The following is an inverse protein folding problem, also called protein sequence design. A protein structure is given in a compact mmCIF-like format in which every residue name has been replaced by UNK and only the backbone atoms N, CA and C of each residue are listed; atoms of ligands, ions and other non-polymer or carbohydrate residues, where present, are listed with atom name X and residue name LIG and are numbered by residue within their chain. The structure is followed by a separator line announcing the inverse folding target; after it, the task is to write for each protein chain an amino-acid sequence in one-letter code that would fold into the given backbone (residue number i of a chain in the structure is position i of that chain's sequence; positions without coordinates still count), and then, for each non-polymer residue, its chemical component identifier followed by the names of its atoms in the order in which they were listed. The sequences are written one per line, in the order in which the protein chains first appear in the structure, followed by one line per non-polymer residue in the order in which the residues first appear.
data_IF_193324558647
#
_entry.id   IF_193324558647
#
_cell.length_a   1.000
_cell.length_b   1.000
_cell.length_c   1.000
_cell.angle_alpha   90.00
_cell.angle_beta   90.00
_cell.angle_gamma   90.00
#
_symmetry.space_group_name_H-M   'P 1'
#
loop_
_entity.id
_entity.type
_entity.pdbx_description
1 polymer ?
#
# COMPACT_ATOMS: atom_id res chain seq x y z
N UNK A 1 1.48 -26.79 5.74
CA UNK A 1 0.71 -25.66 5.55
C UNK A 1 1.22 -24.58 4.82
N UNK A 2 0.70 -24.78 3.55
CA UNK A 2 1.83 -23.57 2.74
C UNK A 2 1.55 -22.00 3.41
N UNK A 3 2.68 -21.46 3.74
CA UNK A 3 2.88 -20.21 4.63
C UNK A 3 2.94 -19.10 3.33
N UNK A 4 1.66 -18.26 3.03
CA UNK A 4 1.99 -17.32 2.62
C UNK A 4 3.05 -15.95 3.09
N UNK A 5 3.88 -15.42 2.48
CA UNK A 5 4.70 -14.71 2.34
C UNK A 5 4.70 -13.70 2.13
N UNK A 6 4.34 -12.24 2.97
CA UNK A 6 3.97 -11.18 2.53
C UNK A 6 5.31 -10.25 3.02
N UNK A 7 5.93 -9.16 2.50
CA UNK A 7 6.55 -8.42 2.89
C UNK A 7 5.66 -6.60 2.82
N UNK A 8 6.08 -6.14 3.78
CA UNK A 8 5.61 -4.79 3.59
C UNK A 8 5.94 -3.76 4.31
N UNK A 9 6.51 -2.70 3.53
CA UNK A 9 7.16 -1.81 3.74
C UNK A 9 5.85 -0.43 3.50
N UNK A 10 6.45 0.97 4.42
CA UNK A 10 5.94 2.27 4.64
C UNK A 10 6.89 2.84 4.16
N UNK A 11 6.85 4.27 3.23
CA UNK A 11 7.93 4.98 3.25
C UNK A 11 7.41 6.52 2.85
N UNK A 12 7.76 7.45 3.46
CA UNK A 12 7.38 8.97 2.98
C UNK A 12 8.61 9.19 2.21
N UNK A 13 8.28 9.80 0.76
CA UNK A 13 9.38 10.58 -0.02
C UNK A 13 9.69 10.94 0.07
N UNK A 14 9.36 12.34 1.01
CA UNK A 14 9.18 13.94 0.93
C UNK A 14 9.38 14.57 -0.17
N UNK A 15 8.67 13.57 -1.48
CA UNK A 15 8.75 14.32 -2.81
C UNK A 15 9.93 14.20 -3.40
N UNK A 16 11.20 13.14 -3.29
CA UNK A 16 12.16 13.34 -3.92
C UNK A 16 12.45 11.93 -4.23
N UNK A 17 13.12 11.76 -5.35
CA UNK A 17 13.87 10.60 -5.81
C UNK A 17 14.13 9.72 -5.26
N UNK A 18 14.33 8.52 -4.88
CA UNK A 18 14.64 7.27 -4.31
C UNK A 18 15.83 7.06 -5.08
N UNK A 19 17.02 6.96 -4.02
CA UNK A 19 18.19 6.78 -5.11
C UNK A 19 18.05 4.89 -4.82
N UNK A 20 17.73 4.36 -6.21
CA UNK A 20 17.44 3.18 -6.26
C UNK A 20 18.96 2.02 -5.85
N UNK A 21 20.23 2.56 -5.71
CA UNK A 21 21.27 1.91 -5.61
C UNK A 21 21.24 1.98 -3.84
N UNK A 22 21.12 3.00 -3.19
CA UNK A 22 21.27 2.88 -1.56
C UNK A 22 20.00 2.44 -0.96
N UNK A 23 19.14 2.37 -1.80
CA UNK A 23 17.75 1.70 -0.75
C UNK A 23 17.27 0.10 -1.31
N UNK A 24 18.14 -0.14 -2.43
CA UNK A 24 18.09 -1.50 -2.58
C UNK A 24 19.11 -2.41 -1.80
N UNK A 25 20.29 -1.89 -1.08
CA UNK A 25 20.83 -2.17 -0.03
C UNK A 25 20.05 -2.55 1.56
N UNK A 26 19.62 -1.55 1.37
CA UNK A 26 18.45 -1.65 2.90
C UNK A 26 16.77 -2.05 2.76
N UNK A 27 16.67 -2.62 1.43
CA UNK A 27 15.17 -2.77 1.38
C UNK A 27 14.43 -3.79 1.90
N UNK A 28 15.29 -5.06 2.06
CA UNK A 28 15.48 -6.00 3.04
C UNK A 28 15.69 -6.30 4.51
N UNK A 29 16.25 -5.42 4.82
CA UNK A 29 17.14 -4.79 6.06
C UNK A 29 16.25 -5.47 7.23
N UNK A 30 14.95 -5.41 7.52
CA UNK A 30 14.17 -5.63 8.83
C UNK A 30 13.52 -7.48 8.68
N UNK A 31 14.13 -7.73 7.21
CA UNK A 31 13.91 -10.12 7.70
C UNK A 31 15.04 -9.83 8.41
N UNK A 32 14.77 -11.47 9.55
CA UNK A 32 15.48 -12.00 10.04
C UNK A 32 16.82 -12.74 9.14
N UNK A 33 17.84 -12.51 9.59
CA UNK A 33 18.80 -12.90 8.85
C UNK A 33 19.13 -14.87 8.58
N UNK A 34 18.29 -15.30 9.62
CA UNK A 34 18.05 -17.27 9.31
C UNK A 34 16.74 -17.28 10.03
N UNK A 35 16.56 -18.22 9.58
CA UNK A 35 14.71 -19.14 9.74
C UNK A 35 14.25 -18.72 9.54
N UNK A 36 13.01 -18.71 10.24
CA UNK A 36 11.41 -18.21 9.46
C UNK A 36 11.33 -17.17 8.96
N UNK A 37 10.75 -16.66 7.80
CA UNK A 37 10.99 -14.76 7.30
C UNK A 37 11.99 -14.88 6.82
N UNK A 38 13.28 -15.27 6.43
CA UNK A 38 14.37 -15.11 5.97
C UNK A 38 14.18 -15.19 4.15
N UNK A 39 13.38 -16.36 3.63
CA UNK A 39 13.24 -16.71 2.54
C UNK A 39 12.91 -15.24 1.46
N UNK A 40 12.57 -15.57 0.27
CA UNK A 40 11.95 -14.60 -0.57
C UNK A 40 10.39 -14.51 -0.36
N UNK A 41 9.64 -13.39 0.13
CA UNK A 41 8.24 -13.25 0.15
C UNK A 41 7.43 -13.66 -1.09
N UNK A 42 6.48 -13.97 -0.97
CA UNK A 42 5.43 -14.70 -2.33
C UNK A 42 5.00 -12.59 -2.98
N UNK A 43 4.22 -12.38 -1.50
CA UNK A 43 4.58 -10.81 -2.05
C UNK A 43 4.80 -9.33 -1.71
N UNK A 44 5.00 -8.30 -2.20
CA UNK A 44 5.55 -7.00 -1.68
C UNK A 44 4.93 -6.31 -1.61
N UNK A 45 4.12 -5.76 -0.64
CA UNK A 45 3.40 -4.16 -0.45
C UNK A 45 4.26 -3.20 -0.24
N UNK A 46 4.52 -1.92 -0.94
CA UNK A 46 4.72 -0.99 -0.54
C UNK A 46 3.60 0.62 -0.81
N UNK A 47 3.80 1.00 0.79
CA UNK A 47 2.65 1.76 1.11
C UNK A 47 3.77 3.30 1.19
N UNK A 48 3.54 3.73 0.04
CA UNK A 48 4.55 5.05 -0.32
C UNK A 48 3.37 6.52 0.21
N UNK A 49 3.87 7.40 0.34
CA UNK A 49 3.36 8.67 1.22
C UNK A 49 4.46 9.97 0.15
N UNK A 50 4.01 11.01 -0.12
CA UNK A 50 4.84 12.19 -0.64
C UNK A 50 5.24 11.82 -1.61
N UNK A 51 5.02 10.90 -2.91
CA UNK A 51 5.58 10.17 -4.05
C UNK A 51 7.02 11.17 -4.85
N UNK A 52 5.48 11.91 -4.65
CA UNK A 52 6.39 13.13 -6.08
C UNK A 52 5.73 14.31 -5.97
N UNK A 53 6.14 15.78 -5.95
CA UNK A 53 5.67 17.19 -5.97
C UNK A 53 4.03 17.13 -6.60
N UNK A 54 3.75 17.45 -5.51
CA UNK A 54 1.88 17.92 -5.45
C UNK A 54 1.52 17.52 -7.04
N UNK A 55 1.98 18.59 -8.09
CA UNK A 55 1.79 18.76 -9.83
C UNK A 55 1.57 17.58 -9.97
N UNK A 56 3.02 16.85 -10.15
CA UNK A 56 3.20 15.50 -10.57
C UNK A 56 2.50 14.42 -10.54
N UNK A 57 2.04 14.33 -9.20
CA UNK A 57 0.98 13.27 -8.59
C UNK A 57 -0.19 13.20 -8.76
N UNK A 58 -0.81 14.84 -9.08
CA UNK A 58 -2.29 15.63 -9.56
C UNK A 58 -2.36 14.83 -11.58
N UNK A 59 -1.24 15.28 -11.94
CA UNK A 59 -1.40 14.92 -13.35
C UNK A 59 -1.33 13.50 -13.47
N UNK A 60 -0.40 12.13 -12.70
CA UNK A 60 -0.31 11.35 -12.98
C UNK A 60 0.51 10.92 -14.09
N UNK A 61 0.38 9.62 -14.49
CA UNK A 61 0.91 9.19 -16.15
C UNK A 61 2.32 9.08 -16.41
N UNK A 62 2.63 10.20 -17.33
CA UNK A 62 4.46 9.80 -17.18
C UNK A 62 5.18 10.66 -16.41
N UNK A 63 4.22 11.86 -16.00
CA UNK A 63 4.93 12.67 -14.82
C UNK A 63 4.85 11.72 -13.65
N UNK A 64 4.54 11.22 -13.04
CA UNK A 64 4.54 10.07 -11.85
C UNK A 64 5.58 9.05 -12.00
N UNK A 65 5.37 8.23 -13.59
CA UNK A 65 6.30 7.48 -13.67
C UNK A 65 7.37 7.04 -13.27
N UNK A 66 8.65 8.55 -13.47
CA UNK A 66 9.97 8.34 -12.73
C UNK A 66 10.06 7.77 -11.52
N UNK A 67 9.13 8.32 -10.62
CA UNK A 67 9.11 8.11 -9.41
C UNK A 67 8.73 6.90 -9.10
N UNK A 68 7.33 6.24 -9.24
CA UNK A 68 7.42 4.72 -9.17
C UNK A 68 8.45 3.97 -10.26
N UNK A 69 9.22 3.76 -10.87
CA UNK A 69 9.80 3.41 -11.73
C UNK A 69 11.23 3.25 -10.84
N UNK A 70 11.38 4.07 -10.43
CA UNK A 70 12.45 3.88 -8.61
C UNK A 70 12.46 2.93 -8.11
N UNK A 71 10.99 2.70 -7.42
CA UNK A 71 11.16 1.22 -6.63
C UNK A 71 10.44 0.48 -7.15
N UNK A 72 10.47 0.47 -8.55
CA UNK A 72 10.70 -0.46 -9.34
C UNK A 72 11.78 -1.78 -9.13
N UNK A 73 12.57 -0.61 -10.02
CA UNK A 73 13.80 -0.92 -10.07
C UNK A 73 15.06 -1.42 -8.61
N UNK A 74 14.27 -0.71 -7.73
CA UNK A 74 15.06 -1.02 -6.27
C UNK A 74 14.26 -2.35 -5.56
N UNK A 75 12.84 -2.82 -6.30
CA UNK A 75 12.44 -3.93 -5.57
C UNK A 75 13.28 -4.97 -6.05
N UNK A 76 13.37 -4.95 -7.75
CA UNK A 76 13.78 -6.19 -8.76
C UNK A 76 15.22 -5.99 -8.39
N UNK A 77 16.00 -5.02 -8.17
CA UNK A 77 17.62 -5.08 -7.78
C UNK A 77 17.94 -5.65 -6.41
N UNK A 78 17.08 -5.45 -5.29
CA UNK A 78 17.13 -6.01 -4.01
C UNK A 78 16.77 -7.63 -3.83
N UNK A 79 15.76 -7.69 -4.39
CA UNK A 79 14.90 -9.11 -5.04
C UNK A 79 16.10 -10.34 -5.68
N UNK A 80 17.04 -9.34 -6.32
CA UNK A 80 17.48 -10.09 -7.28
C UNK A 80 19.31 -10.28 -6.67
N UNK A 81 19.83 -9.43 -5.85
CA UNK A 81 20.85 -9.53 -4.87
C UNK A 81 20.95 -10.54 -3.58
N UNK A 82 19.39 -10.67 -3.02
CA UNK A 82 19.67 -11.24 -1.95
C UNK A 82 18.97 -12.85 -2.54
N UNK A 83 18.28 -12.86 -3.37
CA UNK A 83 17.74 -14.02 -3.43
C UNK A 83 17.67 -14.91 -4.79
N UNK A 84 18.39 -13.90 -5.68
CA UNK A 84 17.93 -14.08 -7.20
C UNK A 84 16.82 -14.64 -7.98
N UNK A 85 16.14 -13.54 -7.18
CA UNK A 85 14.46 -13.73 -7.08
C UNK A 85 13.83 -12.54 -8.21
N UNK A 86 13.06 -12.75 -9.09
CA UNK A 86 12.47 -11.84 -10.17
C UNK A 86 11.12 -11.76 -9.20
N UNK A 87 10.38 -10.21 -9.11
CA UNK A 87 9.42 -9.92 -8.75
C UNK A 87 8.93 -8.95 -10.22
N UNK A 88 7.24 -9.31 -10.31
CA UNK A 88 6.66 -8.33 -10.94
C UNK A 88 5.39 -7.29 -10.65
N UNK A 89 5.38 -6.04 -10.63
CA UNK A 89 4.73 -4.86 -10.24
C UNK A 89 3.25 -5.21 -10.89
N UNK A 90 2.59 -5.79 -10.93
CA UNK A 90 1.02 -5.89 -11.13
C UNK A 90 0.40 -5.14 -10.75
N UNK A 91 0.14 -4.60 -9.79
CA UNK A 91 -1.15 -2.98 -9.19
C UNK A 91 0.09 -1.75 -9.41
N UNK A 92 0.08 -1.14 -9.44
CA UNK A 92 0.14 0.81 -9.26
C UNK A 92 -0.37 1.23 -9.17
N UNK A 93 -1.36 1.87 -8.23
CA UNK A 93 -2.29 2.83 -7.67
C UNK A 93 -2.05 3.95 -7.34
N UNK A 94 -2.44 5.18 -6.84
CA UNK A 94 -2.04 6.28 -6.36
C UNK A 94 -3.29 7.68 -6.06
N UNK A 95 -3.37 8.60 -5.29
CA UNK A 95 -4.75 9.44 -5.04
C UNK A 95 -3.55 10.90 -4.11
N UNK A 96 -3.78 11.84 -5.23
CA UNK A 96 -2.62 12.64 -4.90
C UNK A 96 -1.16 12.22 -4.55
N UNK A 97 -0.94 12.46 -3.43
CA UNK A 97 0.62 12.09 -3.22
C UNK A 97 0.56 10.75 -2.56
N UNK A 98 -0.24 9.74 -2.22
CA UNK A 98 -0.27 8.74 -1.55
C UNK A 98 -0.36 7.54 -2.79
N UNK A 99 0.48 6.73 -3.02
CA UNK A 99 0.28 5.84 -3.65
C UNK A 99 0.92 4.07 -2.96
N UNK A 100 0.21 2.73 -3.53
CA UNK A 100 0.07 1.96 -3.09
C UNK A 100 0.79 0.81 -4.61
N UNK A 101 1.82 0.01 -4.00
CA UNK A 101 2.38 -0.71 -5.08
C UNK A 101 2.18 -2.09 -4.23
N UNK A 102 2.07 -3.39 -5.29
CA UNK A 102 1.93 -4.18 -5.05
C UNK A 102 2.81 -5.16 -6.12
N UNK A 103 3.69 -6.02 -5.67
CA UNK A 103 4.49 -6.86 -6.48
C UNK A 103 4.39 -8.26 -6.03
N UNK A 104 4.07 -9.38 -6.89
CA UNK A 104 4.09 -10.84 -6.92
C UNK A 104 5.67 -11.00 -7.22
N UNK A 105 6.25 -12.56 -6.64
CA UNK A 105 6.92 -13.14 -7.36
C UNK A 105 6.62 -14.04 -8.49
N UNK A 106 7.65 -13.84 -9.62
CA UNK A 106 7.45 -14.40 -10.89
C UNK A 106 6.51 -15.59 -10.74
N UNK A 107 6.77 -16.50 -10.21
CA UNK A 107 6.50 -17.97 -9.98
C UNK A 107 4.77 -17.86 -9.07
N UNK A 108 4.67 -16.67 -8.54
CA UNK A 108 3.19 -16.88 -7.98
C UNK A 108 2.37 -16.17 -8.45
N UNK A 109 2.89 -14.98 -9.52
CA UNK A 109 2.26 -14.14 -10.30
C UNK A 109 0.36 -15.13 -10.38
N UNK A 110 1.29 -15.99 -10.82
CA UNK A 110 -0.26 -16.99 -11.82
C UNK A 110 -1.42 -17.32 -10.17
N UNK A 111 -0.85 -17.05 -9.20
CA UNK A 111 -1.96 -16.98 -7.84
C UNK A 111 -2.90 -16.10 -7.97
N UNK A 112 -2.55 -14.72 -8.16
CA UNK A 112 -3.88 -13.88 -8.10
C UNK A 112 -4.81 -13.96 -9.08
N UNK A 113 -5.81 -14.50 -8.46
CA UNK A 113 -7.27 -14.61 -9.46
C UNK A 113 -7.85 -13.40 -9.78
N UNK A 114 -8.19 -12.48 -8.95
CA UNK A 114 -8.61 -11.10 -9.66
C UNK A 114 -7.98 -10.11 -8.31
N UNK A 115 -8.13 -9.00 -8.84
CA UNK A 115 -7.95 -7.39 -8.37
C UNK A 115 -9.15 -6.52 -8.52
N UNK A 116 -9.16 -6.20 -7.46
CA UNK A 116 -10.57 -4.42 -7.14
C UNK A 116 -9.67 -3.58 -6.41
N UNK A 117 -9.60 -2.08 -6.66
CA UNK A 117 -9.21 -1.04 -6.10
C UNK A 117 -9.98 -0.13 -6.11
N UNK A 118 -9.63 0.88 -4.91
CA UNK A 118 -9.99 2.25 -4.40
C UNK A 118 -9.35 3.40 -4.13
N UNK A 119 -9.81 4.22 -4.15
CA UNK A 119 -8.75 5.80 -3.87
C UNK A 119 -9.92 7.13 -3.32
N UNK A 120 -9.24 7.07 -2.45
CA UNK A 120 -10.04 8.81 -1.90
C UNK A 120 -8.91 10.02 -1.33
N UNK A 121 -8.90 10.92 -1.45
CA UNK A 121 -8.44 11.83 -1.82
C UNK A 121 -8.79 12.64 -0.02
N UNK A 122 -8.03 13.30 0.69
CA UNK A 122 -8.26 13.86 1.84
C UNK A 122 -7.30 15.17 2.07
N UNK A 123 -7.99 16.23 2.44
CA UNK A 123 -7.29 17.92 2.51
C UNK A 123 -8.36 18.59 2.91
N UNK A 124 -7.75 19.69 3.75
CA UNK A 124 -8.50 21.11 3.47
C UNK A 124 -8.53 21.50 2.10
N UNK A 125 -9.77 22.46 1.95
CA UNK A 125 -10.09 22.60 0.64
C UNK A 125 -9.70 21.44 -1.19
N UNK A 126 -10.04 20.19 -0.68
CA UNK A 126 -9.42 19.60 -1.71
C UNK A 126 -8.44 19.28 -2.61
N UNK A 127 -6.91 19.60 -2.05
CA UNK A 127 -6.36 20.18 -2.40
C UNK A 127 -5.11 18.74 -2.60
N UNK A 128 -5.96 17.44 -2.39
CA UNK A 128 -5.13 16.27 -2.75
C UNK A 128 -3.99 16.24 -2.23
N UNK A 129 -3.52 16.68 -1.17
CA UNK A 129 -2.38 16.46 -0.83
C UNK A 129 -2.28 15.63 0.48
N UNK A 130 -3.44 14.35 0.87
CA UNK A 130 -3.81 13.70 1.57
C UNK A 130 -3.94 12.42 1.29
N UNK A 131 -4.20 11.21 1.70
CA UNK A 131 -5.10 10.37 1.10
C UNK A 131 -5.15 8.72 1.64
N UNK A 132 -5.98 7.93 1.03
CA UNK A 132 -5.52 6.43 0.56
C UNK A 132 -5.89 5.67 -0.82
N UNK A 133 -5.20 5.21 -0.86
CA UNK A 133 -5.49 3.54 -1.70
C UNK A 133 -5.32 2.66 -0.98
N UNK A 134 -6.72 1.96 -1.45
CA UNK A 134 -7.06 0.34 -1.26
C UNK A 134 -6.39 -0.69 -2.83
N UNK A 135 -6.24 -1.37 -2.02
CA UNK A 135 -6.37 -2.60 -3.25
C UNK A 135 -6.73 -4.23 -2.43
N UNK A 136 -7.60 -4.71 -3.28
CA UNK A 136 -8.15 -6.40 -2.71
C UNK A 136 -7.64 -6.91 -3.67
N UNK A 137 -7.38 -8.15 -3.53
CA UNK A 137 -7.17 -9.27 -4.31
C UNK A 137 -7.65 -10.87 -3.79
N UNK A 138 -7.93 -11.84 -4.90
CA UNK A 138 -7.85 -13.42 -4.35
C UNK A 138 -6.73 -13.95 -4.87
N UNK A 139 -5.99 -14.64 -3.61
CA UNK A 139 -4.92 -15.57 -3.85
C UNK A 139 -5.50 -16.96 -4.09
N UNK A 140 -4.77 -17.52 -4.88
CA UNK A 140 -5.44 -19.04 -5.35
C UNK A 140 -4.58 -20.13 -3.81
N UNK A 141 -5.49 -20.47 -3.10
CA UNK A 141 -5.16 -21.46 -2.47
C UNK A 141 -4.16 -22.68 -2.83
N UNK A 142 -3.16 -23.01 -2.98
CA UNK A 142 -2.47 -24.33 -3.02
C UNK A 142 -3.04 -25.35 -2.88
N UNK A 143 -3.23 -26.64 -3.66
CA UNK A 143 -4.00 -27.93 -3.86
C UNK A 143 -5.39 -27.32 -4.40
N UNK A 144 -5.93 -26.27 -4.08
CA UNK A 144 -7.06 -25.89 -4.26
C UNK A 144 -8.30 -24.64 -5.37
N UNK A 145 -7.93 -25.14 -6.60
CA UNK A 145 -7.65 -23.74 -7.37
C UNK A 145 -8.97 -23.21 -7.17
N UNK A 146 -10.01 -23.83 -7.00
CA UNK A 146 -11.57 -23.06 -6.79
C UNK A 146 -11.42 -22.24 -5.38
N UNK A 147 -10.57 -22.22 -4.82
CA UNK A 147 -10.52 -21.28 -3.66
C UNK A 147 -9.53 -20.60 -3.28
N UNK A 148 -10.29 -19.28 -2.90
CA UNK A 148 -9.50 -17.93 -2.81
C UNK A 148 -9.00 -17.31 -1.48
N UNK A 149 -7.96 -16.71 -0.81
CA UNK A 149 -8.46 -16.21 0.15
C UNK A 149 -8.43 -14.94 -0.37
N UNK A 150 -8.61 -13.88 0.42
CA UNK A 150 -8.43 -12.45 0.45
C UNK A 150 -7.86 -11.31 0.95
N UNK A 151 -7.09 -10.79 0.23
CA UNK A 151 -6.03 -9.91 0.83
C UNK A 151 -6.54 -8.63 0.60
N UNK A 152 -6.33 -7.69 1.31
CA UNK A 152 -6.51 -6.49 1.47
C UNK A 152 -5.84 -6.00 2.33
N UNK A 153 -4.91 -4.62 1.21
CA UNK A 153 -4.00 -3.61 1.26
C UNK A 153 -4.19 -2.36 1.32
N UNK A 154 -3.90 -1.65 1.96
CA UNK A 154 -4.40 0.42 2.39
C UNK A 154 -2.86 0.95 2.68
N UNK A 155 -2.70 1.41 1.94
CA UNK A 155 -1.91 2.99 1.46
C UNK A 155 -2.62 3.75 2.21
N UNK A 156 -2.23 4.53 3.47
CA UNK A 156 -2.58 5.52 3.70
C UNK A 156 -1.43 7.02 4.36
N UNK A 157 -1.58 8.10 3.99
CA UNK A 157 -1.01 9.68 4.17
C UNK A 157 -2.42 10.48 4.80
N UNK A 158 -2.18 10.38 6.24
CA UNK A 158 -3.14 11.28 7.27
C UNK A 158 -2.56 12.13 7.23
N UNK A 159 -3.70 13.67 7.90
CA UNK A 159 -2.71 14.48 7.74
C UNK A 159 -1.99 14.93 9.28
N UNK A 160 -0.93 14.87 9.69
CA UNK A 160 -0.45 15.17 11.16
C UNK A 160 -1.15 16.40 11.99
N UNK A 161 -1.67 15.77 12.98
CA UNK A 161 -2.24 16.30 14.17
C UNK A 161 -3.22 17.34 13.55
N UNK A 162 -4.61 16.37 12.88
CA UNK A 162 -5.63 17.09 12.97
C UNK A 162 -6.84 16.85 14.27
N UNK A 163 -7.34 17.76 15.10
CA UNK A 163 -8.45 17.10 15.77
C UNK A 163 -9.41 16.09 15.24
N UNK A 164 -9.39 15.00 16.49
CA UNK A 164 -10.16 13.52 16.57
C UNK A 164 -11.77 13.82 15.94
N UNK A 165 -12.12 15.29 15.89
CA UNK A 165 -13.48 15.07 15.68
C UNK A 165 -13.50 14.88 14.27
N UNK A 166 -12.75 15.66 13.33
CA UNK A 166 -12.34 15.55 11.87
C UNK A 166 -11.80 15.15 11.28
N UNK A 167 -11.32 14.25 11.71
CA UNK A 167 -10.84 12.61 11.03
C UNK A 167 -11.89 11.79 11.30
N UNK A 168 -12.75 11.66 12.36
CA UNK A 168 -14.22 11.04 12.61
C UNK A 168 -14.95 11.36 11.64
N UNK A 169 -15.46 12.60 11.42
CA UNK A 169 -16.68 12.64 10.37
C UNK A 169 -15.71 12.09 8.83
N UNK A 170 -14.92 12.66 8.15
CA UNK A 170 -14.19 12.14 7.33
C UNK A 170 -14.05 10.64 6.99
N UNK A 171 -13.62 9.35 8.56
CA UNK A 171 -13.86 8.27 8.28
C UNK A 171 -15.58 7.96 8.38
N UNK A 172 -16.70 8.89 8.28
CA UNK A 172 -17.79 8.51 8.03
C UNK A 172 -18.01 9.14 6.59
N UNK A 173 -17.81 9.96 6.32
CA UNK A 173 -17.61 10.04 4.47
C UNK A 173 -17.25 9.08 3.95
N UNK A 174 -16.28 8.04 4.22
CA UNK A 174 -15.93 6.68 3.53
C UNK A 174 -16.88 5.47 3.57
N UNK A 175 -18.08 5.36 4.00
CA UNK A 175 -18.93 5.06 4.28
C UNK A 175 -19.95 5.40 3.13
N UNK A 176 -20.28 6.43 2.81
CA UNK A 176 -21.21 7.05 1.86
C UNK A 176 -20.86 7.25 0.19
N UNK A 177 -19.31 7.11 -0.17
CA UNK A 177 -18.77 7.03 -1.05
C UNK A 177 -18.94 5.91 -1.91
N UNK A 178 -19.61 5.95 -3.40
CA UNK A 178 -19.26 4.67 -4.09
C UNK A 178 -18.08 4.77 -4.92
N UNK A 179 -17.31 4.40 -4.58
CA UNK A 179 -15.95 4.38 -4.86
C UNK A 179 -15.19 3.07 -5.66
N UNK A 180 -15.86 2.37 -6.41
CA UNK A 180 -15.55 0.87 -7.03
C UNK A 180 -16.68 0.58 -7.75
N UNK A 181 -16.25 0.14 -8.77
CA UNK A 181 -16.31 -0.15 -10.47
C UNK A 181 -17.28 -2.28 -10.07
N UNK A 182 -17.20 -2.38 -8.62
CA UNK A 182 -18.39 -3.56 -8.27
C UNK A 182 -18.50 -3.48 -7.12
N UNK A 183 -19.63 -4.26 -6.72
CA UNK A 183 -20.13 -3.22 -5.48
C UNK A 183 -19.07 -3.87 -4.29
N UNK A 184 -18.53 -3.35 -3.67
CA UNK A 184 -17.65 -3.55 -2.60
C UNK A 184 -18.21 -4.42 -1.45
N UNK A 185 -17.75 -5.65 -1.17
CA UNK A 185 -17.95 -6.49 0.15
C UNK A 185 -17.93 -5.43 1.16
N UNK A 186 -19.36 -5.29 1.85
CA UNK A 186 -19.19 -3.61 2.93
C UNK A 186 -18.39 -3.52 3.93
N UNK A 187 -17.09 -5.03 4.32
CA UNK A 187 -15.85 -5.07 4.61
C UNK A 187 -14.60 -3.87 4.35
N UNK A 188 -14.46 -4.15 3.43
CA UNK A 188 -13.91 -3.32 2.64
C UNK A 188 -13.66 -1.39 2.40
N UNK A 189 -15.44 -0.86 2.18
CA UNK A 189 -15.15 0.66 3.26
C UNK A 189 -15.58 0.15 4.41
N UNK A 190 -15.42 -0.84 5.51
CA UNK A 190 -15.04 -0.74 6.41
C UNK A 190 -14.25 -0.56 6.71
N UNK A 191 -13.16 -1.38 6.27
CA UNK A 191 -11.47 -1.54 6.94
C UNK A 191 -10.97 0.02 6.83
N UNK A 192 -10.80 0.96 5.10
CA UNK A 192 -10.49 1.98 4.95
C UNK A 192 -10.87 3.03 6.16
N UNK A 193 -12.38 3.28 6.32
CA UNK A 193 -12.53 4.04 7.37
C UNK A 193 -12.37 3.62 8.83
N UNK A 194 -12.45 2.49 8.95
CA UNK A 194 -11.58 2.14 10.50
C UNK A 194 -9.88 2.27 10.38
N UNK A 195 -9.22 2.69 9.44
CA UNK A 195 -7.55 2.92 9.44
C UNK A 195 -8.23 3.89 9.93
N UNK A 196 -8.76 4.87 8.99
CA UNK A 196 -9.09 6.30 9.13
C UNK A 196 -9.42 7.26 10.62
N UNK A 197 -10.16 5.77 11.23
CA UNK A 197 -11.13 6.12 12.49
C UNK A 197 -10.07 5.60 13.92
N UNK A 198 -9.04 4.83 13.38
CA UNK A 198 -8.48 4.14 14.83
C UNK A 198 -7.03 4.88 15.06
N UNK A 199 -6.46 5.87 14.80
CA UNK A 199 -5.14 6.04 15.12
C UNK A 199 -5.46 7.41 15.92
N UNK A 200 -6.20 7.23 17.15
CA UNK A 200 -6.13 7.18 18.35
C UNK A 200 -5.51 6.79 19.86
N UNK A 201 -4.41 7.92 20.03
CA UNK A 201 -3.82 7.59 21.49
C UNK A 201 -5.27 8.15 22.07
N UNK A 202 -5.72 6.77 23.37
CA UNK A 202 -6.73 6.83 24.31
C UNK A 202 -5.99 7.44 24.92
N UNK A 203 -6.10 9.46 25.54
CA UNK A 203 -5.33 10.22 25.97
C UNK A 203 -6.36 10.20 27.81
N UNK A 204 -6.76 9.13 28.26
CA UNK A 204 -7.22 9.66 29.63
C UNK A 204 -6.61 10.59 29.92
N UNK A 205 -7.06 11.89 30.51
CA UNK A 205 -6.95 13.22 31.02
C UNK A 205 -6.77 12.44 32.58
N UNK A 206 -5.49 12.69 33.13
CA UNK A 206 -5.81 12.45 34.81
C UNK A 206 -6.13 13.33 35.53
N UNK A 207 -8.05 12.87 35.55
CA UNK A 207 -8.69 13.55 36.74
C UNK A 207 -7.88 15.02 37.87
N UNK A 208 -7.89 15.89 37.30
CA UNK A 208 -8.52 17.05 38.65
C UNK A 208 -9.00 16.36 39.98
#
# INVERSE_FOLDING_TARGET
MDTLGIYVLTFNCARNFVDVDVFADHFFDALPASGAGSSAPDLIFLSLQEIAPIAHSFLGGSYLFPYVDAFRRTVQKASAQKWDQHYVNFLTENTGMTGLMLFAREDTLGKIAWKDTAQVGLGVQEMGNKGAVGARLGYVVEGHPSQTVDLTFVAAHLAPMEDSSRNQQRGQAWTRTPAFSRPPHRHMRRAVAEICSRQMPTYSLPGT
#
